data_IF_679288829418
#
_entry.id   IF_679288829418
#
_cell.length_a   1.000
_cell.length_b   1.000
_cell.length_c   1.000
_cell.angle_alpha   90.00
_cell.angle_beta   90.00
_cell.angle_gamma   90.00
#
_symmetry.space_group_name_H-M   'P 1'
#
loop_
_entity.id
_entity.type
_entity.pdbx_description
1 polymer ?
#
# COMPACT_ATOMS: atom_id res chain seq x y z
N UNK A 1 6.36 -4.38 -6.15
CA UNK A 1 6.09 -4.58 -4.67
C UNK A 1 6.45 -5.78 -4.11
N UNK A 2 4.95 -6.84 -4.76
CA UNK A 2 4.82 -7.61 -3.74
C UNK A 2 5.91 -8.50 -4.18
N UNK A 3 6.26 -8.75 -5.48
CA UNK A 3 7.25 -9.86 -5.57
C UNK A 3 8.80 -9.33 -4.95
N UNK A 4 8.96 -8.08 -5.00
CA UNK A 4 10.15 -7.78 -3.70
C UNK A 4 9.84 -7.60 -2.93
N UNK A 5 8.79 -8.07 -2.10
CA UNK A 5 8.83 -8.06 -0.79
C UNK A 5 8.58 -9.52 -0.53
N UNK A 6 8.05 -10.46 -1.05
CA UNK A 6 8.36 -11.99 -0.90
C UNK A 6 9.68 -12.42 -0.92
N UNK A 7 10.92 -11.73 -1.95
CA UNK A 7 12.14 -12.19 -1.99
C UNK A 7 12.67 -11.78 -0.64
N UNK A 8 12.60 -10.73 -0.48
CA UNK A 8 12.91 -9.63 0.55
C UNK A 8 12.64 -11.11 2.04
N UNK A 9 10.77 -10.61 2.08
CA UNK A 9 10.79 -11.42 3.24
C UNK A 9 11.17 -12.77 3.27
N UNK A 10 11.71 -13.68 2.17
CA UNK A 10 12.28 -14.64 2.24
C UNK A 10 11.42 -16.12 1.81
N UNK A 11 10.25 -15.56 1.37
CA UNK A 11 9.41 -16.59 1.28
C UNK A 11 9.67 -17.11 -0.46
N UNK A 12 10.21 -15.67 -1.41
CA UNK A 12 11.17 -16.28 -2.55
C UNK A 12 11.88 -16.57 -2.72
N UNK A 13 12.42 -17.26 -3.95
CA UNK A 13 14.18 -17.54 -4.07
C UNK A 13 14.45 -15.78 -4.38
N UNK A 14 15.61 -15.33 -4.05
CA UNK A 14 16.26 -14.31 -4.37
C UNK A 14 16.37 -13.93 -5.88
N UNK A 15 15.99 -13.14 -6.72
CA UNK A 15 16.46 -12.86 -7.90
C UNK A 15 15.65 -13.42 -8.56
N UNK A 16 14.62 -14.59 -8.20
CA UNK A 16 13.50 -15.10 -9.34
C UNK A 16 12.25 -13.99 -9.72
N UNK A 17 12.41 -13.09 -9.03
CA UNK A 17 10.73 -12.16 -9.41
C UNK A 17 11.55 -10.89 -10.35
N UNK A 18 12.64 -10.77 -10.13
CA UNK A 18 13.19 -9.61 -10.98
C UNK A 18 13.26 -9.88 -12.59
N UNK A 19 14.14 -11.36 -12.70
CA UNK A 19 14.05 -11.41 -14.24
C UNK A 19 12.48 -11.17 -15.14
N UNK A 20 12.65 -10.37 -15.71
CA UNK A 20 11.23 -10.47 -16.94
C UNK A 20 10.43 -11.51 -17.01
N UNK A 21 9.44 -11.35 -17.74
CA UNK A 21 8.15 -13.03 -18.45
C UNK A 21 8.67 -13.53 -19.40
N UNK A 22 9.23 -12.11 -20.37
CA UNK A 22 9.36 -13.14 -21.48
C UNK A 22 11.37 -12.75 -21.69
N UNK A 23 11.80 -13.16 -20.88
CA UNK A 23 13.55 -13.40 -21.01
C UNK A 23 13.75 -14.46 -20.72
N UNK A 24 14.80 -15.08 -21.88
CA UNK A 24 14.88 -16.64 -21.95
C UNK A 24 15.29 -17.01 -20.23
N UNK A 25 15.94 -16.54 -19.29
CA UNK A 25 16.56 -17.14 -17.94
C UNK A 25 15.18 -17.26 -17.17
N UNK A 26 13.84 -17.09 -17.50
CA UNK A 26 13.14 -17.40 -16.54
C UNK A 26 12.31 -18.69 -16.76
N UNK A 27 13.03 -19.59 -17.80
CA UNK A 27 12.78 -21.22 -17.83
C UNK A 27 13.92 -21.98 -16.63
N UNK A 28 14.98 -21.07 -16.86
CA UNK A 28 15.86 -21.69 -15.58
C UNK A 28 15.68 -21.45 -14.47
N UNK A 29 15.26 -20.06 -14.11
CA UNK A 29 14.45 -19.64 -12.96
C UNK A 29 13.30 -20.64 -12.27
N UNK A 30 12.42 -21.24 -13.19
CA UNK A 30 11.44 -22.07 -12.73
C UNK A 30 11.62 -23.56 -12.31
N UNK A 31 12.98 -23.80 -12.90
CA UNK A 31 13.71 -25.38 -12.92
C UNK A 31 14.58 -25.17 -11.55
N UNK A 32 15.01 -23.90 -11.44
CA UNK A 32 16.04 -23.78 -9.83
C UNK A 32 14.51 -23.98 -8.74
N UNK A 33 13.55 -23.09 -9.03
CA UNK A 33 12.59 -22.94 -7.78
C UNK A 33 11.81 -24.24 -8.03
N UNK A 34 11.88 -25.16 -8.90
CA UNK A 34 11.02 -26.43 -8.88
C UNK A 34 12.04 -27.19 -8.21
N UNK A 35 13.16 -27.41 -8.19
CA UNK A 35 14.30 -28.00 -7.41
C UNK A 35 14.15 -27.48 -6.15
N UNK A 36 14.20 -26.58 -5.16
CA UNK A 36 14.06 -25.48 -4.14
C UNK A 36 13.27 -26.23 -3.53
N UNK A 37 12.02 -26.00 -4.11
CA UNK A 37 10.62 -26.41 -3.58
C UNK A 37 10.76 -28.15 -2.81
N UNK A 38 11.36 -28.79 -3.60
CA UNK A 38 11.69 -29.91 -3.05
C UNK A 38 13.07 -30.23 -1.74
N UNK A 39 13.83 -29.59 -2.49
CA UNK A 39 14.22 -29.46 -1.38
C UNK A 39 14.11 -28.51 0.48
N UNK A 40 12.92 -27.95 0.07
CA UNK A 40 12.06 -27.05 1.60
C UNK A 40 11.46 -28.54 1.83
N UNK A 41 10.78 -29.42 1.03
CA UNK A 41 10.68 -30.53 1.91
C UNK A 41 11.47 -31.37 2.53
N UNK A 42 12.46 -31.77 2.13
CA UNK A 42 13.13 -32.70 2.38
C UNK A 42 14.28 -32.18 3.53
N UNK A 43 14.03 -31.28 3.96
CA UNK A 43 14.94 -30.44 4.96
C UNK A 43 13.84 -29.45 6.35
N UNK A 44 12.81 -29.88 5.71
CA UNK A 44 11.04 -29.08 6.99
C UNK A 44 11.13 -28.12 6.78
N UNK A 45 11.88 -27.10 5.90
CA UNK A 45 11.67 -26.25 6.26
C UNK A 45 10.26 -25.43 5.70
N UNK A 46 9.37 -24.99 7.11
CA UNK A 46 8.00 -24.29 6.88
C UNK A 46 7.49 -23.00 6.43
N UNK A 47 7.25 -22.47 5.90
CA UNK A 47 6.32 -21.17 5.98
C UNK A 47 6.64 -20.55 7.74
N UNK A 48 6.27 -20.98 8.29
CA UNK A 48 6.71 -20.61 9.78
C UNK A 48 7.71 -20.20 10.73
N UNK A 49 9.18 -20.85 9.83
CA UNK A 49 9.83 -20.48 10.02
C UNK A 49 10.67 -19.57 9.49
N UNK A 50 10.27 -18.97 8.35
CA UNK A 50 10.78 -17.91 7.27
C UNK A 50 10.07 -16.72 7.80
N UNK A 51 8.78 -16.58 8.17
CA UNK A 51 7.69 -15.64 8.14
C UNK A 51 7.90 -15.25 9.67
N UNK A 52 8.44 -14.48 10.19
CA UNK A 52 9.07 -13.69 11.27
C UNK A 52 9.08 -12.46 11.34
N UNK A 53 8.71 -11.82 12.72
CA UNK A 53 8.19 -10.40 12.80
C UNK A 53 9.24 -9.77 12.42
N UNK A 54 10.69 -10.14 12.37
CA UNK A 54 12.52 -9.36 11.42
C UNK A 54 12.11 -9.31 9.92
N UNK A 55 11.40 -10.57 9.65
CA UNK A 55 11.20 -10.61 7.94
C UNK A 55 10.17 -10.13 7.40
N UNK A 56 8.86 -9.65 8.38
CA UNK A 56 8.01 -8.77 7.61
C UNK A 56 8.09 -7.77 7.47
N UNK A 57 9.10 -7.19 8.68
CA UNK A 57 9.90 -5.60 8.79
C UNK A 57 10.55 -5.59 7.51
N UNK A 58 11.34 -6.70 7.48
CA UNK A 58 12.68 -5.72 5.95
C UNK A 58 11.49 -5.94 4.86
N UNK A 59 10.41 -6.69 4.82
CA UNK A 59 9.64 -6.70 3.99
C UNK A 59 9.00 -5.52 3.65
N UNK A 60 8.18 -4.87 4.37
CA UNK A 60 8.07 -3.63 4.98
C UNK A 60 8.87 -2.65 4.43
N UNK A 61 9.56 -2.51 4.96
CA UNK A 61 11.34 -1.47 4.27
C UNK A 61 11.10 -1.61 3.07
N UNK A 62 11.42 -2.89 2.34
CA UNK A 62 12.00 -3.02 1.25
C UNK A 62 10.83 -2.21 0.56
N UNK A 63 9.29 -2.41 0.61
CA UNK A 63 8.29 -1.40 0.22
C UNK A 63 8.26 -0.12 0.07
N UNK A 64 8.97 0.72 1.81
CA UNK A 64 9.01 1.90 1.37
C UNK A 64 10.09 2.02 0.82
N UNK A 65 11.48 1.42 0.76
CA UNK A 65 12.38 2.16 0.33
C UNK A 65 12.00 1.76 -1.44
N UNK A 66 11.52 1.57 -1.79
CA UNK A 66 11.27 1.39 -3.33
C UNK A 66 9.97 2.41 -3.53
N UNK A 67 9.63 2.82 -2.76
CA UNK A 67 7.97 3.74 -3.32
C UNK A 67 6.72 2.81 -3.75
N UNK A 68 6.59 1.25 -3.03
CA UNK A 68 5.99 0.44 -3.33
C UNK A 68 4.44 0.92 -3.37
N UNK A 69 3.78 0.16 -3.65
CA UNK A 69 1.89 0.57 -3.36
C UNK A 69 1.50 0.43 -2.02
N UNK A 70 0.61 1.20 -2.30
CA UNK A 70 -0.56 1.22 -1.01
C UNK A 70 -0.82 -0.47 -0.46
N UNK A 71 -1.38 -1.39 -1.69
CA UNK A 71 -1.97 -2.19 -1.89
C UNK A 71 -0.38 -3.12 -0.42
N UNK A 72 0.57 -3.32 -0.52
CA UNK A 72 1.74 -4.25 0.31
C UNK A 72 1.32 -3.57 1.85
N UNK A 73 0.68 -2.36 2.10
CA UNK A 73 0.19 -2.40 3.64
C UNK A 73 -1.47 -3.50 3.62
N UNK A 74 -2.09 -3.85 3.15
CA UNK A 74 -3.16 -4.32 2.90
C UNK A 74 -2.81 -6.52 2.66
N UNK A 75 -2.10 -6.36 2.13
CA UNK A 75 -1.04 -7.68 2.09
C UNK A 75 -0.56 -7.86 3.32
N UNK A 76 0.57 -7.04 3.72
CA UNK A 76 1.07 -7.75 4.71
C UNK A 76 0.49 -7.73 5.95
N UNK A 77 -0.33 -6.90 5.93
CA UNK A 77 -1.56 -7.30 7.80
C UNK A 77 -1.91 -8.43 7.43
N UNK A 78 -2.40 -8.97 6.02
CA UNK A 78 -3.23 -10.21 6.07
C UNK A 78 -1.90 -11.39 6.30
N UNK A 79 -0.79 -11.65 5.46
CA UNK A 79 -0.21 -12.57 5.67
C UNK A 79 0.60 -12.54 7.79
N UNK A 80 0.57 -10.97 7.99
CA UNK A 80 0.97 -11.52 9.58
C UNK A 80 -0.17 -12.18 10.41
N UNK A 81 -1.57 -11.86 10.08
CA UNK A 81 -2.52 -12.58 10.68
C UNK A 81 -2.46 -13.66 10.41
N UNK A 82 -2.41 -14.52 8.87
CA UNK A 82 -2.18 -15.59 8.63
C UNK A 82 -1.19 -16.77 9.19
N UNK A 83 -0.31 -15.85 9.49
CA UNK A 83 1.05 -16.00 10.07
C UNK A 83 1.07 -16.46 11.61
N UNK A 84 -0.37 -15.89 12.39
CA UNK A 84 -0.25 -15.69 13.67
C UNK A 84 0.76 -14.79 14.52
N UNK A 85 1.22 -13.67 13.13
CA UNK A 85 1.98 -13.05 14.19
C UNK A 85 1.21 -11.05 14.33
N UNK A 86 1.62 -10.79 14.85
CA UNK A 86 1.17 -9.35 15.25
C UNK A 86 1.84 -8.70 14.70
N UNK A 87 0.93 -7.49 13.63
CA UNK A 87 1.44 -6.23 13.18
C UNK A 87 -0.12 -5.43 12.60
N UNK A 88 0.39 -4.49 13.03
CA UNK A 88 -0.42 -2.85 13.12
C UNK A 88 -0.23 -2.22 11.81
N UNK A 89 -0.96 -1.44 11.51
CA UNK A 89 -1.25 -0.34 10.46
C UNK A 89 -0.05 0.51 11.03
N UNK A 90 0.36 1.18 12.15
CA UNK A 90 1.43 2.14 12.62
C UNK A 90 2.71 1.37 12.40
N UNK A 91 3.21 -0.20 12.18
CA UNK A 91 3.98 0.02 12.54
C UNK A 91 4.50 0.33 11.20
N UNK A 92 3.77 -0.12 9.69
CA UNK A 92 4.16 0.84 8.73
C UNK A 92 4.75 2.52 8.84
N UNK A 93 3.92 2.82 9.36
CA UNK A 93 4.65 4.55 9.23
C UNK A 93 6.03 4.29 10.41
N UNK A 94 5.99 3.47 11.15
CA UNK A 94 7.32 3.48 12.07
C UNK A 94 8.38 2.73 11.28
N UNK A 95 8.33 1.89 9.86
CA UNK A 95 9.24 1.51 9.28
C UNK A 95 9.52 2.23 7.85
N UNK A 96 8.52 2.95 7.55
CA UNK A 96 8.08 4.03 6.02
C UNK A 96 8.81 4.93 6.45
N UNK A 97 8.97 5.61 7.44
CA UNK A 97 9.47 7.02 8.57
C UNK A 97 10.69 6.86 8.50
N UNK A 98 11.04 5.80 8.85
CA UNK A 98 12.97 5.30 9.04
C UNK A 98 13.21 5.38 7.93
N UNK A 99 12.70 4.48 6.91
CA UNK A 99 13.32 3.70 5.76
C UNK A 99 13.62 5.09 4.57
N UNK A 100 14.39 5.49 4.61
CA UNK A 100 15.46 5.75 2.76
C UNK A 100 14.75 5.35 1.75
N UNK A 101 14.02 6.41 0.41
CA UNK A 101 13.47 6.32 -0.95
C UNK A 101 15.21 5.85 -1.59
N UNK A 102 15.46 4.64 -1.97
CA UNK A 102 16.74 4.39 -2.53
C UNK A 102 16.53 3.80 -3.68
N UNK A 103 15.09 3.06 -4.44
CA UNK A 103 15.01 3.03 -5.24
C UNK A 103 14.29 3.99 -6.64
N UNK A 104 14.42 4.43 -7.90
CA UNK A 104 13.74 4.88 -8.38
C UNK A 104 13.36 4.20 -9.32
N UNK A 105 11.98 3.76 -9.17
CA UNK A 105 10.95 2.97 -9.84
C UNK A 105 9.71 3.82 -10.20
N UNK A 106 8.97 3.73 -11.22
CA UNK A 106 7.67 4.10 -12.09
C UNK A 106 7.18 3.44 -11.01
N UNK A 107 5.87 4.15 -10.55
CA UNK A 107 5.57 5.32 -10.74
C UNK A 107 6.11 6.60 -10.60
N UNK A 108 6.36 6.87 -9.45
CA UNK A 108 7.06 7.97 -8.96
C UNK A 108 8.71 8.37 -9.40
N UNK A 109 9.08 7.41 -10.10
CA UNK A 109 10.47 7.22 -10.57
C UNK A 109 10.56 7.17 -11.99
N UNK A 110 11.94 7.15 -12.35
CA UNK A 110 12.26 6.90 -13.91
C UNK A 110 12.39 5.74 -14.52
N UNK A 111 12.82 4.43 -13.71
CA UNK A 111 13.13 3.43 -14.28
C UNK A 111 12.20 2.83 -14.16
N UNK A 112 12.05 1.24 -14.59
CA UNK A 112 10.86 0.25 -14.63
C UNK A 112 11.64 -0.95 -14.23
N UNK A 113 11.25 -2.24 -13.34
CA UNK A 113 11.37 -3.37 -13.04
C UNK A 113 12.33 -4.05 -13.66
N UNK A 114 12.32 -4.15 -15.11
CA UNK A 114 13.57 -4.88 -15.39
C UNK A 114 14.84 -4.29 -15.62
N UNK A 115 14.88 -2.76 -15.37
CA UNK A 115 16.33 -1.76 -15.40
C UNK A 115 16.82 -2.25 -14.08
N UNK A 116 15.93 -2.28 -12.40
CA UNK A 116 15.88 -2.98 -11.19
C UNK A 116 16.77 -4.28 -11.71
N UNK A 117 16.45 -5.24 -12.27
CA UNK A 117 16.70 -6.75 -12.70
C UNK A 117 18.02 -6.33 -13.04
N UNK A 118 18.55 -5.69 -14.18
CA UNK A 118 19.66 -5.38 -14.84
C UNK A 118 20.95 -4.29 -14.12
N UNK A 119 20.19 -3.56 -12.94
CA UNK A 119 21.15 -2.66 -12.06
C UNK A 119 21.84 -3.99 -10.99
N UNK A 120 21.46 -5.40 -10.33
CA UNK A 120 21.73 -6.31 -9.70
C UNK A 120 20.61 -6.65 -8.67
N UNK A 121 19.54 -6.70 -9.43
CA UNK A 121 17.90 -6.80 -8.88
C UNK A 121 17.18 -6.57 -6.82
N UNK A 122 16.79 -7.94 -6.45
CA UNK A 122 16.31 -7.26 -5.53
C UNK A 122 17.71 -7.56 -4.50
N UNK A 123 18.72 -8.38 -4.42
CA UNK A 123 19.51 -8.55 -4.11
C UNK A 123 20.47 -7.02 -3.87
N UNK A 124 20.11 -6.34 -4.59
CA UNK A 124 20.98 -4.97 -4.61
C UNK A 124 19.74 -3.86 -3.52
N UNK A 125 18.93 -4.27 -3.65
CA UNK A 125 17.84 -3.89 -2.98
C UNK A 125 18.30 -4.30 -1.04
N UNK A 126 18.47 -5.40 -0.75
CA UNK A 126 18.81 -5.99 0.42
C UNK A 126 20.12 -5.65 1.02
N UNK A 127 20.97 -5.15 -0.51
CA UNK A 127 22.62 -4.62 0.27
C UNK A 127 21.96 -3.45 0.65
N UNK A 128 21.44 -2.70 -0.33
CA UNK A 128 21.05 -0.93 0.43
C UNK A 128 20.67 -0.98 1.78
N UNK A 129 19.56 -2.06 2.12
CA UNK A 129 18.62 -1.89 3.41
C UNK A 129 19.86 -2.35 4.40
N UNK A 130 20.91 -3.30 4.43
CA UNK A 130 21.97 -4.00 4.93
C UNK A 130 23.20 -2.75 5.32
N UNK A 131 23.62 -2.09 4.14
CA UNK A 131 24.36 -1.12 4.39
C UNK A 131 23.70 0.31 4.79
N UNK A 132 22.29 0.44 5.06
CA UNK A 132 21.63 1.34 6.23
C UNK A 132 21.49 1.04 7.50
N UNK A 133 21.98 -0.27 7.88
CA UNK A 133 21.55 -0.56 9.12
C UNK A 133 19.82 -0.91 9.65
N UNK A 134 19.56 -0.98 8.45
CA UNK A 134 17.83 -1.27 8.54
C UNK A 134 17.30 -3.14 7.95
N UNK A 135 18.24 -3.53 7.36
CA UNK A 135 17.67 -5.08 7.34
C UNK A 135 18.17 -5.69 8.70
N UNK A 136 17.00 -6.69 9.10
CA UNK A 136 17.37 -7.73 9.80
C UNK A 136 17.88 -8.86 9.36
N UNK A 137 18.98 -8.97 9.38
CA UNK A 137 20.20 -9.59 8.37
C UNK A 137 19.93 -11.29 8.58
N UNK A 138 19.74 -11.62 9.72
CA UNK A 138 19.27 -13.23 10.55
C UNK A 138 18.49 -13.93 10.15
N UNK A 139 17.47 -13.20 9.39
CA UNK A 139 16.09 -13.49 8.85
C UNK A 139 16.06 -14.78 8.06
N UNK A 140 15.86 -15.84 7.91
CA UNK A 140 16.00 -17.21 7.00
C UNK A 140 15.39 -17.05 5.90
N UNK A 141 15.65 -17.31 5.08
CA UNK A 141 15.09 -17.23 3.37
C UNK A 141 14.50 -18.87 2.84
N UNK A 142 14.08 -19.05 1.84
CA UNK A 142 14.01 -20.39 1.47
C UNK A 142 14.80 -21.05 0.96
N UNK A 143 16.17 -20.17 0.41
CA UNK A 143 17.37 -20.71 -0.35
C UNK A 143 17.92 -21.75 1.34
N UNK A 144 17.85 -21.42 2.27
CA UNK A 144 18.15 -21.57 3.56
C UNK A 144 19.84 -20.98 4.14
N UNK A 145 19.44 -19.57 3.30
CA UNK A 145 20.64 -18.22 3.57
C UNK A 145 19.60 -17.48 4.98
N UNK A 146 20.58 -16.81 5.12
CA UNK A 146 20.14 -15.49 5.76
C UNK A 146 19.73 -14.40 4.87
N UNK A 147 18.70 -13.45 5.12
CA UNK A 147 18.60 -11.95 4.26
C UNK A 147 19.89 -11.75 3.93
N UNK A 148 20.71 -11.10 4.91
CA UNK A 148 21.96 -10.94 5.29
C UNK A 148 23.06 -11.63 4.21
N UNK A 149 23.29 -12.78 4.24
CA UNK A 149 23.53 -13.43 3.54
C UNK A 149 23.49 -13.56 1.54
N UNK A 150 22.12 -13.46 1.24
CA UNK A 150 21.36 -13.03 -0.08
C UNK A 150 21.75 -11.68 -0.25
N UNK A 151 21.76 -10.83 0.49
CA UNK A 151 22.58 -9.12 -0.04
C UNK A 151 23.68 -9.44 0.06
N UNK A 152 24.49 -10.06 0.53
CA UNK A 152 26.33 -10.03 0.30
C UNK A 152 26.55 -10.60 -0.71
N UNK A 153 25.34 -11.24 -1.55
CA UNK A 153 25.82 -11.83 -3.00
C UNK A 153 25.44 -11.32 -3.85
N UNK A 154 25.25 -9.73 -3.64
CA UNK A 154 24.29 -8.85 -5.10
C UNK A 154 25.56 -8.41 -5.76
N UNK A 155 25.50 -8.23 -6.70
CA UNK A 155 26.29 -8.17 -8.16
C UNK A 155 25.95 -6.81 -8.51
N UNK A 156 26.30 -5.52 -8.29
CA UNK A 156 25.95 -3.65 -8.62
C UNK A 156 26.54 -3.91 -10.26
N UNK A 157 25.53 -3.85 -11.23
CA UNK A 157 26.14 -3.31 -12.73
C UNK A 157 26.72 -1.77 -12.14
N UNK A 158 27.94 -1.52 -12.86
CA UNK A 158 29.03 -0.17 -12.62
C UNK A 158 27.90 0.81 -13.35
N UNK A 159 27.54 2.12 -13.01
CA UNK A 159 26.71 3.32 -13.10
C UNK A 159 25.86 2.93 -13.21
N UNK A 160 24.84 1.95 -12.69
CA UNK A 160 23.90 2.01 -12.73
C UNK A 160 22.82 3.31 -11.52
N UNK A 161 22.07 3.60 -12.08
CA UNK A 161 21.24 4.73 -11.43
C UNK A 161 19.71 3.88 -10.91
N UNK A 162 19.43 3.10 -10.85
CA UNK A 162 18.23 2.52 -10.26
C UNK A 162 18.23 2.89 -8.37
N UNK A 163 19.40 1.90 -8.23
CA UNK A 163 18.93 1.68 -6.85
C UNK A 163 20.27 2.82 -6.44
N UNK A 164 20.18 3.83 -5.64
CA UNK A 164 20.93 4.97 -5.07
C UNK A 164 21.71 4.56 -3.52
N UNK A 165 22.99 5.31 -3.81
CA UNK A 165 23.21 4.62 -2.40
C UNK A 165 22.70 5.70 -1.02
N UNK A 166 23.10 5.11 0.02
CA UNK A 166 22.35 5.18 1.34
C UNK A 166 22.86 6.38 1.96
N UNK A 167 23.83 7.50 0.98
CA UNK A 167 24.27 8.63 1.53
C UNK A 167 23.77 9.77 0.49
N UNK A 168 22.90 9.20 -0.46
CA UNK A 168 22.37 10.39 -1.43
C UNK A 168 21.07 9.40 -1.79
N UNK A 169 20.16 9.17 -0.79
CA UNK A 169 18.96 8.63 -1.24
C UNK A 169 18.04 9.47 -2.12
N UNK A 170 16.55 9.07 -2.96
CA UNK A 170 16.27 10.21 -3.31
C UNK A 170 15.18 10.88 -2.53
N UNK A 171 14.97 10.39 -1.15
CA UNK A 171 14.37 10.92 0.19
C UNK A 171 14.87 10.53 1.13
N UNK A 172 14.99 10.95 2.17
CA UNK A 172 14.78 10.60 3.90
C UNK A 172 14.10 9.89 4.54
N UNK A 173 12.91 9.37 3.87
CA UNK A 173 11.71 8.97 4.21
C UNK A 173 11.06 8.15 3.26
N UNK A 174 10.68 7.29 3.75
CA UNK A 174 9.68 6.29 2.75
C UNK A 174 8.31 6.64 1.99
N UNK A 175 8.28 6.35 0.81
CA UNK A 175 7.16 6.57 -0.10
C UNK A 175 5.52 6.56 0.29
N UNK A 176 5.66 5.82 1.91
CA UNK A 176 4.53 5.40 2.34
C UNK A 176 3.98 6.07 3.40
N UNK A 177 3.02 6.71 3.93
CA UNK A 177 2.02 7.59 5.28
C UNK A 177 0.78 6.85 5.33
N UNK A 178 0.89 6.31 6.90
CA UNK A 178 -0.51 6.41 7.46
C UNK A 178 -1.00 7.48 8.33
N UNK A 179 -2.20 7.68 8.12
CA UNK A 179 -3.19 9.02 8.66
C UNK A 179 -4.17 8.48 9.30
N UNK A 180 -3.91 9.35 10.36
CA UNK A 180 -5.24 8.54 11.74
C UNK A 180 -5.91 9.87 11.62
N UNK A 181 -7.47 9.77 12.31
CA UNK A 181 -7.76 10.90 12.86
C UNK A 181 -9.32 10.55 13.12
N UNK A 182 -10.50 11.48 12.98
CA UNK A 182 -11.95 11.47 13.74
C UNK A 182 -12.29 10.88 12.33
N UNK A 183 -11.41 11.29 10.94
CA UNK A 183 -11.83 10.65 9.81
C UNK A 183 -11.72 9.34 9.24
N UNK A 184 -10.40 9.26 9.98
CA UNK A 184 -10.07 6.88 9.68
C UNK A 184 -9.57 6.99 11.38
N UNK A 185 -10.49 6.60 12.18
CA UNK A 185 -9.66 6.33 13.18
C UNK A 185 -9.11 5.18 13.52
N UNK A 186 -9.32 4.10 12.58
CA UNK A 186 -8.24 2.94 12.84
C UNK A 186 -7.35 3.33 11.62
N UNK A 187 -7.71 3.74 10.73
CA UNK A 187 -6.52 4.07 9.72
C UNK A 187 -6.70 4.73 8.75
N UNK A 188 -5.57 5.14 7.63
CA UNK A 188 -5.65 5.11 6.22
C UNK A 188 -4.53 5.48 5.51
N UNK A 189 -4.38 4.60 4.49
CA UNK A 189 -3.34 4.86 3.63
C UNK A 189 -2.58 6.19 2.57
N UNK A 190 -1.72 7.04 2.24
CA UNK A 190 -1.55 7.43 1.36
C UNK A 190 0.12 7.07 0.53
N UNK A 191 0.12 7.13 -0.43
CA UNK A 191 1.58 7.30 -1.32
C UNK A 191 2.10 8.48 -1.44
N UNK A 192 3.33 9.00 -1.22
CA UNK A 192 3.60 9.93 -1.22
C UNK A 192 4.73 10.17 -2.65
N UNK A 193 5.13 10.15 -3.52
CA UNK A 193 6.14 10.88 -4.59
C UNK A 193 6.85 11.81 -4.60
N UNK A 194 7.06 12.70 -3.83
CA UNK A 194 8.22 13.76 -3.16
C UNK A 194 7.46 15.13 -3.89
N UNK A 195 6.25 15.40 -4.62
CA UNK A 195 6.18 16.46 -5.20
C UNK A 195 4.96 17.13 -4.82
N UNK A 196 4.05 16.43 -4.20
CA UNK A 196 2.50 16.55 -2.78
C UNK A 196 2.67 17.47 -1.94
N UNK A 197 1.95 18.31 -1.91
CA UNK A 197 1.76 19.41 -0.95
C UNK A 197 1.32 18.47 0.20
N UNK A 198 2.20 18.70 1.64
CA UNK A 198 2.18 17.93 2.33
C UNK A 198 0.52 17.89 3.28
N UNK A 199 0.09 19.12 3.26
CA UNK A 199 -1.36 19.70 4.06
C UNK A 199 -2.32 19.22 3.06
N UNK A 200 -3.49 19.69 3.05
CA UNK A 200 -4.76 20.13 2.18
C UNK A 200 -6.00 20.03 3.15
N UNK A 201 -6.49 21.30 3.11
CA UNK A 201 -8.11 21.98 3.27
C UNK A 201 -8.93 22.07 2.45
N UNK A 202 -10.38 21.76 2.65
CA UNK A 202 -11.28 21.90 1.51
C UNK A 202 -12.57 21.59 1.87
N UNK A 203 -13.53 21.75 1.65
CA UNK A 203 -15.30 21.42 1.81
C UNK A 203 -15.26 19.48 1.26
N UNK A 204 -15.64 18.63 1.47
CA UNK A 204 -15.69 17.70 1.23
C UNK A 204 -17.11 17.74 0.01
N UNK A 205 -16.78 16.98 -1.31
CA UNK A 205 -17.67 16.22 -2.19
C UNK A 205 -17.44 14.99 -2.11
N UNK A 206 -19.09 14.25 -1.46
CA UNK A 206 -19.36 13.04 -1.01
C UNK A 206 -19.92 12.32 -2.28
N UNK A 207 -19.62 11.41 -2.21
CA UNK A 207 -20.16 9.89 -3.86
C UNK A 207 -19.93 8.75 -2.97
N UNK A 208 -21.33 7.88 -3.32
CA UNK A 208 -21.35 6.94 -2.62
C UNK A 208 -21.24 5.34 -3.46
N UNK A 209 -20.35 6.41 -4.96
CA UNK A 209 -19.75 5.31 -5.72
C UNK A 209 -18.92 5.92 -6.67
N UNK A 210 -17.89 5.10 -6.96
CA UNK A 210 -16.64 5.45 -8.13
C UNK A 210 -17.65 6.07 -9.46
N UNK A 211 -18.80 5.25 -9.42
CA UNK A 211 -19.49 5.66 -10.82
C UNK A 211 -20.12 7.18 -10.94
N UNK A 212 -20.00 7.72 -9.85
CA UNK A 212 -21.07 9.06 -9.45
C UNK A 212 -19.70 10.21 -10.00
N UNK A 213 -18.80 10.13 -9.61
CA UNK A 213 -17.79 10.55 -9.78
C UNK A 213 -17.60 11.25 -11.36
N UNK A 214 -17.98 10.24 -12.23
CA UNK A 214 -16.73 11.14 -13.59
C UNK A 214 -18.52 12.23 -14.22
N UNK A 215 -19.33 11.80 -14.10
CA UNK A 215 -20.51 12.81 -14.18
C UNK A 215 -20.25 13.88 -13.79
N UNK A 216 -19.69 13.61 -12.20
CA UNK A 216 -19.87 15.40 -11.69
C UNK A 216 -18.36 16.06 -12.20
N UNK A 217 -17.32 15.38 -12.55
CA UNK A 217 -16.21 15.77 -12.96
C UNK A 217 -16.72 16.59 -14.26
N UNK A 218 -16.88 15.66 -15.33
CA UNK A 218 -17.61 16.21 -16.70
C UNK A 218 -18.63 17.29 -16.36
N UNK A 219 -19.67 17.39 -15.53
CA UNK A 219 -19.92 18.40 -15.86
C UNK A 219 -19.41 20.05 -14.72
N UNK A 220 -18.47 19.58 -14.15
CA UNK A 220 -17.88 20.88 -13.33
C UNK A 220 -18.39 20.92 -11.97
N UNK A 221 -18.80 19.84 -11.25
CA UNK A 221 -19.15 19.97 -10.33
C UNK A 221 -17.92 19.87 -8.85
N UNK A 222 -16.95 19.21 -9.52
CA UNK A 222 -15.80 19.35 -8.65
C UNK A 222 -14.99 20.12 -8.74
N UNK A 223 -14.23 20.95 -7.77
CA UNK A 223 -13.84 22.33 -7.79
C UNK A 223 -12.27 22.42 -7.38
N UNK A 224 -11.15 23.15 -7.96
CA UNK A 224 -9.75 23.57 -7.41
C UNK A 224 -10.03 23.87 -5.80
N UNK A 225 -9.36 22.91 -5.14
CA UNK A 225 -9.52 22.75 -3.34
C UNK A 225 -10.28 21.77 -2.44
N UNK A 226 -11.49 21.07 -3.46
CA UNK A 226 -12.30 20.35 -3.18
C UNK A 226 -11.68 18.56 -2.59
N UNK A 227 -12.23 18.17 -1.25
CA UNK A 227 -12.06 16.90 -0.91
C UNK A 227 -12.76 16.16 -1.63
N UNK A 228 -12.59 15.62 -2.52
CA UNK A 228 -13.71 14.22 -2.95
C UNK A 228 -13.27 12.94 -2.17
N UNK A 229 -14.56 12.14 -1.84
CA UNK A 229 -14.92 11.53 -0.65
C UNK A 229 -15.95 10.72 -1.58
N UNK A 230 -15.05 9.27 -1.65
CA UNK A 230 -15.84 8.17 -2.11
C UNK A 230 -15.90 6.83 -1.50
N UNK A 231 -17.13 7.12 -0.88
CA UNK A 231 -17.46 6.00 0.08
C UNK A 231 -17.96 4.46 -0.37
N UNK A 232 -18.81 3.68 0.48
CA UNK A 232 -19.14 2.29 0.66
C UNK A 232 -18.60 1.51 -0.83
N UNK A 233 -16.66 1.80 -1.24
CA UNK A 233 -15.98 1.26 -1.51
C UNK A 233 -15.18 0.22 -1.22
N UNK A 234 -15.26 0.25 0.35
CA UNK A 234 -14.25 -0.57 1.34
C UNK A 234 -14.88 -2.12 1.14
N UNK A 235 -14.44 -3.24 1.86
CA UNK A 235 -14.59 -4.09 1.76
C UNK A 235 -15.72 -4.60 1.91
N UNK A 236 -16.62 -4.68 2.54
CA UNK A 236 -18.76 -4.97 2.86
C UNK A 236 -18.59 -4.22 1.82
N UNK A 237 -18.63 -2.82 1.67
CA UNK A 237 -19.82 -1.30 1.00
C UNK A 237 -19.48 -2.06 -0.64
N UNK A 238 -18.17 -2.17 -1.46
CA UNK A 238 -17.78 -2.31 -2.57
C UNK A 238 -18.26 -3.56 -2.93
N UNK A 239 -17.73 -4.65 -3.14
CA UNK A 239 -17.96 -5.14 -1.72
C UNK A 239 -16.57 -6.22 -1.83
N UNK A 240 -15.49 -5.63 -2.39
CA UNK A 240 -14.46 -6.01 -2.06
C UNK A 240 -13.26 -5.31 -2.67
N UNK A 241 -13.50 -4.22 -2.05
CA UNK A 241 -12.37 -3.27 -1.84
C UNK A 241 -11.67 -2.86 -3.21
N UNK A 242 -12.46 -2.18 -4.17
CA UNK A 242 -11.95 -2.25 -5.84
C UNK A 242 -10.98 -0.76 -5.83
N UNK A 243 -10.28 -1.14 -6.79
CA UNK A 243 -8.72 -0.31 -7.15
C UNK A 243 -9.33 0.81 -8.22
N UNK A 244 -9.69 1.91 -7.71
CA UNK A 244 -10.24 3.26 -8.41
C UNK A 244 -9.29 3.78 -9.36
N UNK A 245 -8.74 2.90 -10.47
CA UNK A 245 -7.60 3.93 -11.43
C UNK A 245 -8.27 4.85 -12.22
N UNK A 246 -9.60 4.48 -13.03
CA UNK A 246 -10.66 5.67 -13.53
C UNK A 246 -10.79 6.96 -12.81
N UNK A 247 -11.52 7.08 -12.20
CA UNK A 247 -11.59 8.48 -11.31
C UNK A 247 -10.34 9.27 -10.97
N UNK A 248 -8.67 8.45 -10.67
CA UNK A 248 -7.63 9.26 -10.30
C UNK A 248 -7.51 9.81 -11.57
N UNK A 249 -7.21 8.96 -12.68
CA UNK A 249 -6.83 9.45 -14.76
C UNK A 249 -7.36 10.53 -14.99
N UNK A 250 -9.02 10.66 -14.47
CA UNK A 250 -9.82 11.76 -15.06
C UNK A 250 -9.92 12.95 -13.98
N UNK A 251 -9.62 12.72 -12.73
CA UNK A 251 -9.17 14.22 -12.00
C UNK A 251 -7.87 14.68 -12.67
N UNK A 252 -6.66 14.09 -12.76
CA UNK A 252 -5.20 14.05 -12.99
C UNK A 252 -6.00 15.25 -15.06
N UNK A 253 -6.73 14.06 -15.49
CA UNK A 253 -7.06 14.55 -16.86
C UNK A 253 -7.89 16.04 -17.22
N UNK A 254 -8.86 16.27 -16.32
CA UNK A 254 -9.85 17.61 -16.12
C UNK A 254 -8.26 18.44 -15.26
N UNK A 255 -6.97 18.59 -15.18
CA UNK A 255 -5.93 19.34 -14.29
C UNK A 255 -6.04 19.29 -12.92
N UNK A 256 -6.90 19.05 -12.42
CA UNK A 256 -7.28 18.73 -11.18
C UNK A 256 -6.02 17.94 -9.95
N UNK A 257 -5.37 17.33 -10.26
CA UNK A 257 -4.37 16.36 -9.73
C UNK A 257 -3.80 17.19 -8.66
N UNK A 258 -3.54 18.04 -8.84
CA UNK A 258 -2.33 19.20 -7.87
C UNK A 258 -3.50 20.04 -7.14
N UNK A 259 -4.68 20.20 -7.34
CA UNK A 259 -5.90 21.08 -6.56
C UNK A 259 -6.81 19.96 -5.66
N UNK A 260 -7.09 19.14 -6.02
CA UNK A 260 -7.51 18.43 -5.24
C UNK A 260 -7.46 17.52 -4.34
N UNK A 261 -7.77 16.64 -3.54
CA UNK A 261 -7.52 15.40 -3.12
C UNK A 261 -8.34 14.47 -3.16
N UNK A 262 -8.49 13.14 -2.73
CA UNK A 262 -9.16 11.63 -2.74
C UNK A 262 -8.52 11.38 -1.75
N UNK A 263 -10.51 11.08 -0.67
CA UNK A 263 -10.36 10.17 -0.09
C UNK A 263 -11.34 8.69 -0.37
N UNK A 264 -11.16 7.66 0.42
CA UNK A 264 -11.77 6.57 0.08
C UNK A 264 -12.00 5.67 0.93
N UNK A 265 -12.55 4.66 1.06
CA UNK A 265 -12.55 3.28 2.11
C UNK A 265 -12.16 2.14 1.49
N UNK A 266 -12.66 2.33 -0.15
CA UNK A 266 -11.90 1.43 -1.47
C UNK A 266 -10.25 1.69 -1.12
N UNK A 267 -9.50 1.55 -2.44
CA UNK A 267 -8.40 1.31 -2.74
C UNK A 267 -8.01 2.75 -4.11
N UNK A 268 -7.29 3.13 -3.88
CA UNK A 268 -6.84 3.80 -5.06
C UNK A 268 -5.19 3.40 -5.92
N UNK A 269 -4.93 3.29 -7.32
CA UNK A 269 -3.50 2.27 -7.65
C UNK A 269 -2.72 3.24 -7.63
N UNK A 270 -1.61 2.34 -7.44
CA UNK A 270 -0.29 2.86 -7.10
C UNK A 270 0.37 3.65 -8.03
N UNK A 271 -0.31 4.26 -9.31
CA UNK A 271 0.06 4.60 -10.64
C UNK A 271 -0.51 6.52 -10.23
N UNK A 272 -0.90 6.78 -9.57
CA UNK A 272 -1.79 8.11 -9.13
C UNK A 272 -0.74 8.92 -8.45
N UNK A 273 -1.09 10.25 -9.04
CA UNK A 273 -0.14 11.77 -8.10
C UNK A 273 -0.97 12.27 -7.47
N UNK A 274 -0.43 12.90 -6.81
CA UNK A 274 -1.60 13.51 -5.68
C UNK A 274 -1.99 12.94 -4.41
N UNK A 275 -2.76 13.55 -3.69
CA UNK A 275 -2.86 13.64 -2.17
C UNK A 275 -4.00 12.40 -2.58
N UNK A 276 -3.90 10.99 -2.74
CA UNK A 276 -5.09 9.94 -2.74
C UNK A 276 -4.85 8.74 -1.87
N UNK A 277 -6.23 9.02 -0.69
CA UNK A 277 -5.88 8.11 0.70
C UNK A 277 -7.15 7.41 0.22
N UNK A 278 -6.50 5.84 0.59
CA UNK A 278 -7.15 4.66 0.22
C UNK A 278 -7.30 4.29 1.87
N UNK A 279 -7.82 2.91 1.85
CA UNK A 279 -8.20 2.44 2.99
C UNK A 279 -8.89 2.88 4.20
N UNK A 280 -9.63 4.18 4.42
CA UNK A 280 -10.21 4.80 5.22
C UNK A 280 -10.87 3.51 6.04
N UNK A 281 -10.28 3.80 7.35
CA UNK A 281 -11.10 2.89 8.14
C UNK A 281 -11.70 3.45 9.86
N UNK A 282 -12.80 3.05 10.08
CA UNK A 282 -13.84 1.79 9.52
C UNK A 282 -14.50 2.21 7.85
N UNK A 283 -14.77 1.71 7.35
CA UNK A 283 -15.46 1.79 5.98
C UNK A 283 -16.92 2.40 6.41
N UNK A 284 -17.58 3.12 5.38
CA UNK A 284 -19.01 3.81 5.13
C UNK A 284 -19.83 2.44 5.83
N UNK A 285 -19.70 1.15 5.11
CA UNK A 285 -20.80 0.28 5.04
C UNK A 285 -20.99 -0.44 6.62
N UNK A 286 -20.00 -0.05 7.54
CA UNK A 286 -19.90 -0.03 8.61
C UNK A 286 -20.64 0.46 9.91
N UNK A 287 -20.65 2.17 9.48
CA UNK A 287 -21.00 2.77 9.95
C UNK A 287 -19.63 3.50 10.91
N UNK A 288 -18.98 3.31 9.83
CA UNK A 288 -17.01 4.38 10.05
C UNK A 288 -17.89 6.20 9.82
N UNK A 289 -16.74 7.14 9.84
CA UNK A 289 -17.03 8.46 9.82
C UNK A 289 -17.54 8.69 8.52
N UNK A 290 -16.77 8.20 7.60
CA UNK A 290 -17.04 8.53 6.42
C UNK A 290 -18.75 8.49 5.64
N UNK A 291 -19.50 7.25 6.62
CA UNK A 291 -20.69 7.15 6.19
C UNK A 291 -21.77 8.14 6.69
N UNK A 292 -21.01 9.15 6.73
CA UNK A 292 -21.83 10.64 7.69
C UNK A 292 -21.30 11.78 7.22
N UNK A 293 -20.72 11.88 6.55
CA UNK A 293 -20.47 13.22 5.61
C UNK A 293 -21.02 13.64 4.58
N UNK A 294 -21.38 15.08 4.89
CA UNK A 294 -22.08 15.88 3.67
C UNK A 294 -21.40 16.74 2.80
N UNK A 295 -21.89 16.75 1.77
CA UNK A 295 -21.46 18.10 0.88
C UNK A 295 -21.03 19.04 1.65
N UNK A 296 -19.22 19.88 1.31
CA UNK A 296 -19.40 21.11 2.26
C UNK A 296 -18.66 20.96 3.19
N UNK A 297 -18.88 19.94 4.26
CA UNK A 297 -17.50 19.30 5.74
C UNK A 297 -16.57 19.15 5.47
N UNK A 298 -15.49 20.55 6.43
CA UNK A 298 -14.22 20.73 6.10
C UNK A 298 -13.83 19.44 6.29
N UNK A 299 -13.06 19.44 5.46
CA UNK A 299 -11.92 17.69 5.77
C UNK A 299 -10.39 18.58 6.01
N UNK A 300 -9.62 17.90 6.97
CA UNK A 300 -8.12 18.34 6.66
C UNK A 300 -7.51 17.11 6.44
N UNK A 301 -6.42 17.16 5.78
CA UNK A 301 -5.11 16.35 5.03
C UNK A 301 -4.09 16.48 5.56
N UNK A 302 -3.58 15.85 6.82
CA UNK A 302 -1.95 17.03 6.88
C UNK A 302 -0.93 15.11 6.98
N UNK A 303 -0.39 14.92 6.11
CA UNK A 303 0.60 13.79 5.88
C UNK A 303 2.02 14.02 6.39
N UNK A 304 2.36 15.67 7.37
CA UNK A 304 3.24 15.06 8.85
C UNK A 304 2.88 15.20 9.51
N UNK A 305 1.77 15.59 10.07
CA UNK A 305 1.03 14.65 11.23
C UNK A 305 0.68 13.33 11.00
N UNK A 306 0.28 13.22 9.94
CA UNK A 306 -0.29 11.62 10.38
C UNK A 306 -1.70 11.75 10.02
N UNK A 307 -2.15 12.89 9.63
CA UNK A 307 -3.73 13.33 10.37
C UNK A 307 -4.44 13.54 9.28
N UNK A 308 -5.79 12.82 9.01
CA UNK A 308 -6.96 12.72 8.21
C UNK A 308 -8.38 13.11 9.33
N UNK A 309 -8.67 14.58 8.90
CA UNK A 309 -10.04 15.14 10.33
C UNK A 309 -10.31 15.73 9.79
N UNK A 310 -12.23 15.60 9.98
CA UNK A 310 -13.43 16.79 9.60
C UNK A 310 -13.44 17.27 10.72
N UNK A 311 -13.55 18.93 10.31
CA UNK A 311 -14.10 19.96 11.21
C UNK A 311 -15.55 19.77 11.44
N UNK A 312 -16.01 18.94 12.13
CA UNK A 312 -17.19 18.38 13.13
C UNK A 312 -16.97 18.15 14.52
N UNK A 313 -17.78 19.00 15.54
CA UNK A 313 -17.64 18.35 16.97
C UNK A 313 -18.12 17.02 17.18
N UNK A 314 -17.39 16.32 17.89
CA UNK A 314 -17.46 14.96 18.39
C UNK A 314 -18.80 14.59 18.32
N UNK A 315 -19.56 15.62 19.49
CA UNK A 315 -21.19 15.23 19.45
C UNK A 315 -21.70 15.51 17.72
N UNK A 316 -21.74 16.36 17.24
CA UNK A 316 -22.51 16.33 15.69
C UNK A 316 -22.07 15.20 14.87
N UNK A 317 -20.66 14.57 15.14
CA UNK A 317 -20.41 12.84 13.98
C UNK A 317 -21.43 12.13 14.95
N UNK A 318 -21.36 11.70 16.16
CA UNK A 318 -21.81 10.99 16.92
C UNK A 318 -23.50 11.05 16.63
N UNK A 319 -24.15 12.48 16.93
CA UNK A 319 -25.34 12.66 16.45
C UNK A 319 -25.80 12.01 14.83
N UNK A 320 -25.00 12.21 14.10
CA UNK A 320 -24.67 11.75 12.57
C UNK A 320 -24.91 9.99 12.51
N UNK A 321 -24.17 9.68 13.42
CA UNK A 321 -23.78 8.37 13.09
C UNK A 321 -24.92 7.37 13.91
N UNK A 322 -25.36 7.78 14.81
CA UNK A 322 -26.42 7.45 15.60
C UNK A 322 -27.90 7.34 14.56
N UNK A 323 -27.97 8.07 13.81
CA UNK A 323 -29.18 8.27 13.02
C UNK A 323 -28.80 8.05 11.40
N UNK A 324 -27.36 7.02 11.17
CA UNK A 324 -27.06 5.90 9.85
C UNK A 324 -27.00 4.85 9.97
N UNK A 325 -28.02 4.86 8.67
CA UNK A 325 -28.71 3.14 8.57
C UNK A 325 -28.14 2.61 7.81
N UNK A 326 -27.23 1.27 8.00
CA UNK A 326 -26.47 0.52 7.46
C UNK A 326 -27.53 0.11 5.60
N UNK A 327 -26.79 0.71 4.54
CA UNK A 327 -27.05 0.75 3.33
C UNK A 327 -27.26 -0.82 3.09
N UNK A 328 -28.57 -1.10 2.05
CA UNK A 328 -28.72 -2.95 1.54
C UNK A 328 -27.34 -3.04 0.98
N UNK A 329 -27.17 -4.36 1.65
CA UNK A 329 -26.06 -4.88 0.61
C UNK A 329 -26.21 -5.13 -1.06
N UNK A 330 -24.89 -5.18 -1.60
CA UNK A 330 -25.07 -4.43 -3.28
C UNK A 330 -24.99 -5.98 -3.64
N UNK A 331 -24.79 -7.03 -2.94
CA UNK A 331 -24.44 -8.66 -2.84
C UNK A 331 -25.57 -9.36 -2.26
N UNK A 332 -26.47 -10.14 -2.31
CA UNK A 332 -27.22 -11.26 -1.68
C UNK A 332 -26.87 -12.18 -1.66
N UNK A 333 -26.24 -12.50 -3.07
CA UNK A 333 -25.97 -14.10 -3.35
C UNK A 333 -24.68 -14.44 -3.61
N UNK A 334 -24.23 -15.38 -3.72
CA UNK A 334 -22.77 -15.82 -4.46
C UNK A 334 -21.60 -15.44 -3.50
N UNK A 335 -20.38 -15.24 -4.38
CA UNK A 335 -19.46 -14.83 -3.75
C UNK A 335 -19.05 -13.94 -3.09
N UNK A 336 -19.71 -12.83 -3.44
CA UNK A 336 -19.36 -11.24 -2.90
C UNK A 336 -20.07 -11.28 -1.63
N UNK A 337 -21.44 -11.63 -1.61
CA UNK A 337 -22.28 -12.21 -0.33
C UNK A 337 -21.54 -13.29 0.92
N UNK A 338 -21.03 -14.48 0.26
CA UNK A 338 -19.88 -14.50 1.40
C UNK A 338 -18.37 -13.88 1.74
N UNK A 339 -17.88 -13.07 0.97
CA UNK A 339 -16.95 -12.15 1.20
C UNK A 339 -17.61 -11.25 2.21
N UNK A 340 -18.34 -10.17 2.17
CA UNK A 340 -18.90 -9.04 2.65
C UNK A 340 -19.15 -9.60 4.02
N UNK A 341 -19.49 -10.75 4.30
CA UNK A 341 -20.03 -11.73 5.67
C UNK A 341 -18.72 -11.88 6.11
N UNK A 342 -17.92 -12.67 5.63
CA UNK A 342 -16.42 -12.88 6.21
C UNK A 342 -15.37 -12.26 6.90
N UNK A 343 -15.64 -10.78 5.83
CA UNK A 343 -14.54 -9.65 5.43
C UNK A 343 -14.02 -9.10 6.63
N UNK A 344 -13.26 -8.78 7.04
CA UNK A 344 -12.33 -8.07 8.18
C UNK A 344 -12.47 -6.54 7.71
N UNK A 345 -11.65 -5.32 8.45
CA UNK A 345 -11.84 -4.20 8.69
C UNK A 345 -10.24 -4.15 7.59
N UNK A 346 -10.24 -3.10 6.55
CA UNK A 346 -8.57 -2.92 5.95
C UNK A 346 -7.51 -2.47 6.57
N UNK A 347 -8.01 -1.88 7.94
CA UNK A 347 -6.71 -1.87 8.64
C UNK A 347 -6.40 -3.29 9.55
N UNK A 348 -7.25 -4.19 9.16
CA UNK A 348 -6.50 -5.84 9.66
C UNK A 348 -6.20 -6.67 8.19
N UNK A 349 -5.73 -6.16 6.94
CA UNK A 349 -5.34 -7.04 5.58
C UNK A 349 -6.93 -7.16 5.26
N UNK A 350 -7.88 -6.86 5.82
CA UNK A 350 -9.16 -7.54 4.75
C UNK A 350 -9.31 -9.28 4.72
N UNK A 351 -8.77 -9.84 5.83
CA UNK A 351 -8.47 -10.80 6.18
C UNK A 351 -10.40 -11.72 5.82
N UNK A 352 -10.13 -12.81 5.44
CA UNK A 352 -11.64 -13.50 5.22
C UNK A 352 -11.48 -15.46 6.06
N UNK A 353 -10.63 -15.66 6.92
CA UNK A 353 -10.14 -16.50 7.82
C UNK A 353 -11.00 -16.43 9.05
#
# INVERSE_FOLDING_TARGET
>A
TMATAAEILGVALMGSGSVPATDPRKEAVGTQVGSLAVELVSQNRKPSQIITRPALDNAIRSIATTGGSTNGVLHFLAIAREAGLELDIEDFQTLSSSTPLMVDLKPGGRFVAPDLDKAGGIALVARRLKEADLLHEDALTVSGRTIGQEADRAVETPGQQVVVPVDKPLKKSGGLVILKGNLAPEGAVVKLAGHERAQHQGPARVFDSEDAVMPAIEQGHIQPGDVVVIRYEGPKGGPGMREMLAVTGAIVGAGLGDSVALVTDGRFSGATRGLMIGHAAPEAAVGGPLAVLHDGDTITIDTTAGRLDVALEEAELQTRLAAWETPPPRYTSGVMAKYARSVSSAAQGAVTS
#
